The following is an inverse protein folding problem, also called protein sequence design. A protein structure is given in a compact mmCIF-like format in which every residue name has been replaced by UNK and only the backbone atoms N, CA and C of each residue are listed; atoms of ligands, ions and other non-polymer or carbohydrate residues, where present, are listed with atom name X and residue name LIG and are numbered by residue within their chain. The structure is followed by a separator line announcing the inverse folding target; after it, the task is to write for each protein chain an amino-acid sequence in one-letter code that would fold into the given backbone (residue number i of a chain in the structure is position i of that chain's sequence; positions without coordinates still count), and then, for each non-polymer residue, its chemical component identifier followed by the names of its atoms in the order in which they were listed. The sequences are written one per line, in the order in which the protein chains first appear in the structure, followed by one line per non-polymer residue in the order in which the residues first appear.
data_IF_596784909447
#
_entry.id   IF_596784909447
#
_cell.length_a   1.000
_cell.length_b   1.000
_cell.length_c   1.000
_cell.angle_alpha   90.00
_cell.angle_beta   90.00
_cell.angle_gamma   90.00
#
_symmetry.space_group_name_H-M   'P 1'
#
loop_
_entity.id
_entity.type
_entity.pdbx_description
1 polymer ?
#
# COMPACT_ATOMS: atom_id res chain seq x y z
N UNK A 1 94.78 -24.92 9.71
CA UNK A 1 93.85 -24.26 8.27
C UNK A 1 92.98 -25.91 8.70
N UNK A 2 92.08 -25.55 9.48
CA UNK A 2 90.87 -26.41 9.77
C UNK A 2 89.76 -25.51 9.16
N UNK A 3 88.68 -26.13 8.19
CA UNK A 3 87.38 -25.87 7.53
C UNK A 3 86.56 -26.43 8.91
N UNK A 4 85.63 -25.56 9.10
CA UNK A 4 84.17 -26.07 9.42
C UNK A 4 83.09 -26.37 8.64
N UNK A 5 82.37 -27.17 8.34
CA UNK A 5 81.38 -27.24 7.84
C UNK A 5 80.30 -27.20 8.52
N UNK A 6 79.30 -26.14 8.17
CA UNK A 6 78.24 -25.86 9.36
C UNK A 6 77.19 -26.73 8.61
N UNK A 7 76.54 -27.73 9.24
CA UNK A 7 75.51 -28.48 8.21
C UNK A 7 73.90 -27.51 8.85
N UNK A 8 73.50 -27.20 7.96
CA UNK A 8 71.71 -26.49 7.90
C UNK A 8 71.09 -27.23 8.14
N UNK A 9 70.05 -27.23 9.35
CA UNK A 9 69.30 -28.12 8.90
C UNK A 9 68.13 -27.10 8.06
N UNK A 10 67.00 -27.89 7.49
CA UNK A 10 66.12 -27.76 6.52
C UNK A 10 65.04 -28.02 7.06
N UNK A 11 63.55 -26.81 7.75
CA UNK A 11 62.97 -27.22 9.04
C UNK A 11 62.01 -27.13 7.75
N UNK A 12 60.92 -28.11 7.43
CA UNK A 12 60.17 -28.58 6.36
C UNK A 12 58.68 -27.77 7.23
N UNK A 13 58.40 -26.61 6.92
CA UNK A 13 56.86 -26.16 7.23
C UNK A 13 55.77 -26.53 6.43
N UNK A 14 55.27 -27.58 6.67
CA UNK A 14 53.89 -28.17 5.79
C UNK A 14 52.66 -27.36 6.01
N UNK A 15 52.46 -26.41 5.09
CA UNK A 15 51.24 -25.72 5.20
C UNK A 15 50.63 -26.55 4.35
N UNK A 16 49.17 -26.68 5.59
CA UNK A 16 48.01 -27.58 5.65
C UNK A 16 47.18 -26.31 4.81
N UNK A 17 47.00 -26.67 3.55
CA UNK A 17 46.13 -26.25 2.75
C UNK A 17 44.45 -26.50 3.13
N UNK A 18 43.67 -25.86 4.73
CA UNK A 18 42.50 -26.09 4.66
C UNK A 18 41.66 -25.86 3.46
N UNK A 19 41.30 -26.53 2.65
CA UNK A 19 40.57 -26.42 1.27
C UNK A 19 39.17 -25.82 1.69
N UNK A 20 38.96 -24.35 2.05
CA UNK A 20 37.73 -23.94 2.00
C UNK A 20 36.65 -24.70 0.36
N UNK A 21 36.06 -25.48 0.90
CA UNK A 21 34.73 -26.35 0.43
C UNK A 21 34.17 -25.35 0.00
N UNK A 22 34.03 -24.39 -1.26
CA UNK A 22 32.31 -23.49 -1.82
C UNK A 22 31.45 -24.14 -1.23
N UNK A 23 30.92 -23.63 0.06
CA UNK A 23 29.62 -23.72 0.35
C UNK A 23 28.99 -22.86 -0.98
N UNK A 24 28.50 -23.88 -2.02
CA UNK A 24 27.59 -23.27 -3.11
C UNK A 24 25.96 -23.05 -1.85
N UNK A 25 26.22 -21.79 -1.59
CA UNK A 25 24.81 -21.13 -1.41
C UNK A 25 23.58 -21.38 -2.25
N UNK A 26 22.91 -21.79 -1.87
CA UNK A 26 21.60 -22.12 -2.51
C UNK A 26 21.03 -21.27 -3.22
N UNK A 27 21.36 -20.32 -4.12
CA UNK A 27 20.62 -18.97 -4.61
C UNK A 27 19.28 -19.57 -5.27
N UNK A 28 17.78 -19.01 -4.82
CA UNK A 28 16.94 -19.45 -5.48
C UNK A 28 16.34 -17.81 -6.11
N UNK A 29 15.87 -18.43 -7.80
CA UNK A 29 14.82 -17.23 -7.98
C UNK A 29 13.85 -17.74 -8.23
N UNK A 30 12.51 -17.27 -7.89
CA UNK A 30 10.89 -17.51 -8.22
C UNK A 30 10.62 -16.23 -9.02
N UNK A 31 9.88 -16.93 -10.40
CA UNK A 31 9.03 -16.05 -10.72
C UNK A 31 7.80 -16.05 -10.49
N UNK A 32 6.80 -15.43 -9.72
CA UNK A 32 5.33 -15.21 -9.63
C UNK A 32 4.67 -14.17 -9.91
N UNK A 33 3.62 -14.12 -10.34
CA UNK A 33 2.32 -13.20 -10.46
C UNK A 33 0.94 -13.32 -10.26
N UNK A 34 0.38 -12.66 -11.05
CA UNK A 34 -1.33 -12.75 -10.83
C UNK A 34 -1.82 -11.96 -12.22
N UNK A 35 -2.42 -12.57 -12.75
CA UNK A 35 -3.11 -11.90 -14.13
C UNK A 35 -4.74 -11.98 -13.36
N UNK A 36 -5.46 -11.06 -13.14
CA UNK A 36 -6.46 -10.46 -12.83
C UNK A 36 -7.28 -9.46 -13.70
N UNK A 37 -8.69 -9.76 -14.47
CA UNK A 37 -9.39 -9.70 -15.39
C UNK A 37 -10.84 -9.41 -14.76
N UNK A 38 -11.46 -8.75 -15.21
CA UNK A 38 -13.10 -8.51 -15.20
C UNK A 38 -13.55 -7.31 -15.98
N UNK A 39 -15.03 -7.22 -15.86
CA UNK A 39 -15.89 -6.11 -16.26
C UNK A 39 -16.36 -5.58 -15.12
N UNK A 40 -16.74 -4.24 -15.20
CA UNK A 40 -16.94 -3.34 -14.05
C UNK A 40 -17.95 -2.67 -14.68
N UNK A 41 -19.17 -2.19 -13.97
CA UNK A 41 -20.08 -1.46 -13.88
C UNK A 41 -19.56 -0.05 -13.04
N UNK A 42 -19.94 0.67 -13.42
CA UNK A 42 -20.44 2.21 -12.31
C UNK A 42 -20.93 2.92 -12.81
N UNK A 43 -22.18 3.37 -12.12
CA UNK A 43 -23.39 4.10 -12.01
C UNK A 43 -23.40 5.64 -12.87
N UNK A 44 -22.11 6.37 -12.35
CA UNK A 44 -21.29 7.57 -12.70
C UNK A 44 -19.82 7.73 -12.56
N UNK A 45 -19.37 8.56 -13.95
CA UNK A 45 -17.88 8.25 -14.08
C UNK A 45 -17.85 9.97 -14.40
N UNK A 46 -17.07 10.43 -14.50
CA UNK A 46 -16.74 12.08 -14.61
C UNK A 46 -15.17 11.80 -14.52
N UNK A 47 -14.65 13.33 -15.00
CA UNK A 47 -13.02 13.93 -14.27
C UNK A 47 -13.21 14.36 -13.16
N UNK A 48 -11.87 14.23 -12.14
CA UNK A 48 -11.70 14.27 -10.84
C UNK A 48 -12.04 15.79 -10.78
N UNK A 49 -12.89 16.11 -9.33
CA UNK A 49 -13.32 17.19 -9.29
C UNK A 49 -14.51 17.74 -10.19
N UNK A 50 -14.79 17.24 -10.93
CA UNK A 50 -16.15 17.81 -11.55
C UNK A 50 -17.22 16.90 -10.85
N UNK A 51 -18.38 18.20 -10.45
CA UNK A 51 -19.62 17.79 -9.85
C UNK A 51 -21.05 17.92 -11.06
N UNK A 52 -20.57 17.68 -12.22
CA UNK A 52 -21.53 17.60 -12.87
C UNK A 52 -21.11 16.68 -14.69
N UNK A 53 -22.12 16.24 -15.18
CA UNK A 53 -21.70 15.78 -16.79
C UNK A 53 -21.24 13.74 -16.73
N UNK A 54 -21.58 13.40 -15.12
CA UNK A 54 -20.96 12.08 -14.81
C UNK A 54 -22.24 10.85 -15.93
N UNK A 55 -21.50 10.32 -16.56
CA UNK A 55 -22.65 8.68 -17.02
C UNK A 55 -22.35 7.50 -16.61
N UNK A 56 -22.96 6.80 -16.81
CA UNK A 56 -22.71 5.38 -16.33
C UNK A 56 -21.55 4.71 -17.30
N UNK A 57 -20.46 3.69 -16.86
CA UNK A 57 -20.06 2.68 -17.84
C UNK A 57 -19.81 1.86 -17.31
N UNK A 58 -19.57 0.99 -18.37
CA UNK A 58 -19.07 -0.99 -18.60
C UNK A 58 -17.71 -0.21 -19.29
N UNK A 59 -17.00 -1.54 -18.83
CA UNK A 59 -15.68 -1.33 -19.19
C UNK A 59 -14.72 -2.74 -18.57
N UNK A 60 -14.00 -2.68 -19.13
CA UNK A 60 -12.96 -4.16 -19.07
C UNK A 60 -11.90 -3.39 -18.04
N UNK A 61 -11.98 -4.08 -16.85
CA UNK A 61 -11.15 -3.56 -15.64
C UNK A 61 -10.28 -4.35 -15.62
N UNK A 62 -9.02 -4.16 -15.30
CA UNK A 62 -7.58 -5.49 -15.12
C UNK A 62 -7.42 -4.75 -13.64
N UNK A 63 -7.28 -6.12 -12.52
CA UNK A 63 -6.95 -6.10 -11.43
C UNK A 63 -8.69 -5.60 -10.31
N UNK A 64 -9.25 -5.64 -10.76
CA UNK A 64 -11.02 -5.60 -9.73
C UNK A 64 -10.75 -6.21 -8.77
N UNK A 65 -10.19 -7.97 -8.43
CA UNK A 65 -9.81 -8.36 -7.09
C UNK A 65 -8.90 -8.27 -6.89
N UNK A 66 -7.30 -8.00 -7.21
CA UNK A 66 -6.04 -7.58 -7.18
C UNK A 66 -5.64 -7.18 -8.50
N UNK A 67 -4.77 -6.27 -8.28
CA UNK A 67 -3.72 -5.67 -9.31
C UNK A 67 -2.89 -6.81 -10.23
N UNK A 68 -3.10 -6.92 -11.39
CA UNK A 68 -2.42 -7.67 -12.09
C UNK A 68 -0.74 -7.52 -12.06
N UNK A 69 -0.11 -8.40 -11.79
CA UNK A 69 1.50 -8.29 -11.74
C UNK A 69 2.17 -9.46 -11.69
N UNK A 70 3.70 -9.24 -12.19
CA UNK A 70 5.04 -10.27 -11.90
C UNK A 70 5.57 -9.88 -11.77
N UNK A 71 6.68 -10.89 -10.87
CA UNK A 71 7.89 -10.36 -10.16
C UNK A 71 9.18 -11.54 -10.24
N UNK A 72 9.74 -11.16 -9.86
CA UNK A 72 11.08 -11.80 -9.67
C UNK A 72 11.07 -11.71 -8.11
N UNK A 73 11.62 -12.88 -7.31
CA UNK A 73 12.14 -12.63 -5.53
C UNK A 73 13.29 -13.80 -5.73
N UNK A 74 13.71 -13.45 -4.72
CA UNK A 74 15.09 -14.51 -4.24
C UNK A 74 16.04 -14.16 -3.47
N UNK A 75 16.77 -15.83 -2.69
CA UNK A 75 17.51 -15.11 -1.47
C UNK A 75 18.79 -16.06 -1.40
N UNK A 76 19.67 -15.84 -1.36
CA UNK A 76 21.39 -16.35 -1.34
C UNK A 76 21.36 -16.40 0.50
N UNK A 77 21.88 -17.73 0.75
CA UNK A 77 22.07 -18.08 2.43
C UNK A 77 23.90 -17.39 2.76
N UNK A 78 23.41 -16.56 3.57
CA UNK A 78 25.14 -16.19 3.98
C UNK A 78 25.59 -16.19 5.27
N UNK A 79 25.17 -17.61 5.89
CA UNK A 79 25.65 -18.23 6.81
C UNK A 79 25.13 -17.59 7.96
N UNK A 80 24.96 -18.95 9.32
CA UNK A 80 24.53 -17.84 10.31
C UNK A 80 23.14 -17.72 10.97
N UNK A 81 22.38 -18.16 9.72
CA UNK A 81 20.96 -17.98 9.80
C UNK A 81 20.54 -16.48 9.11
N UNK A 82 21.34 -16.33 8.42
CA UNK A 82 21.17 -14.54 7.59
C UNK A 82 21.07 -14.92 6.20
N UNK A 83 20.62 -14.27 5.57
CA UNK A 83 19.56 -13.97 4.28
C UNK A 83 19.97 -12.81 3.58
N UNK A 84 21.38 -13.43 2.03
CA UNK A 84 20.30 -12.00 1.33
C UNK A 84 19.35 -12.25 0.38
N UNK A 85 18.34 -10.74 0.48
CA UNK A 85 17.29 -11.14 0.35
C UNK A 85 16.60 -10.35 -1.47
N UNK A 86 16.14 -10.53 -2.53
CA UNK A 86 15.50 -9.34 -3.17
C UNK A 86 14.13 -9.48 -3.83
N UNK A 87 13.59 -8.56 -4.22
CA UNK A 87 12.17 -8.45 -5.01
C UNK A 87 12.26 -7.48 -5.94
N UNK A 88 11.45 -7.83 -7.03
CA UNK A 88 11.52 -6.82 -8.53
C UNK A 88 9.96 -7.48 -8.61
N UNK A 89 9.15 -6.54 -8.60
CA UNK A 89 7.38 -6.87 -9.04
C UNK A 89 7.28 -5.40 -10.05
N UNK A 90 6.87 -5.70 -11.07
CA UNK A 90 6.11 -4.88 -11.98
C UNK A 90 4.46 -5.22 -11.58
N UNK A 91 3.77 -4.49 -11.93
CA UNK A 91 1.98 -4.20 -12.13
C UNK A 91 1.74 -3.97 -13.70
N UNK A 92 1.03 -4.07 -14.22
CA UNK A 92 0.47 -4.49 -15.15
C UNK A 92 -1.05 -3.85 -15.87
N UNK A 93 -1.46 -3.67 -16.68
CA UNK A 93 -2.92 -3.34 -17.79
C UNK A 93 -3.04 -4.84 -18.84
N UNK A 94 -3.74 -5.92 -17.61
CA UNK A 94 -4.04 -7.14 -18.29
C UNK A 94 -4.82 -7.08 -19.66
N UNK A 95 -6.04 -5.71 -19.60
CA UNK A 95 -6.81 -5.63 -20.52
C UNK A 95 -6.01 -4.70 -21.92
N UNK A 96 -4.57 -4.32 -21.60
CA UNK A 96 -3.95 -3.41 -22.62
C UNK A 96 -2.58 -3.98 -22.74
N UNK A 97 -1.60 -4.86 -21.84
CA UNK A 97 -0.29 -5.14 -21.87
C UNK A 97 0.34 -4.09 -21.81
N UNK A 98 0.21 -2.88 -21.36
CA UNK A 98 0.97 -1.79 -20.84
C UNK A 98 1.23 -1.77 -19.26
N UNK A 99 2.34 -1.59 -18.97
CA UNK A 99 2.49 -1.12 -17.22
C UNK A 99 2.01 -0.35 -16.72
N UNK A 100 1.52 -0.82 -15.32
CA UNK A 100 0.66 -0.03 -14.57
C UNK A 100 1.15 1.48 -14.28
N UNK A 101 2.55 1.59 -14.06
CA UNK A 101 3.06 2.63 -13.58
C UNK A 101 3.97 3.72 -14.67
N UNK A 102 4.21 4.01 -15.17
CA UNK A 102 4.46 5.37 -16.00
C UNK A 102 6.06 5.38 -15.67
N UNK A 103 7.11 4.92 -16.71
CA UNK A 103 8.55 5.12 -16.96
C UNK A 103 8.91 4.27 -15.12
N UNK A 104 8.46 3.05 -14.74
CA UNK A 104 8.87 2.14 -13.98
C UNK A 104 9.04 0.68 -14.35
N UNK A 105 9.54 0.61 -14.51
CA UNK A 105 9.29 -1.19 -15.00
C UNK A 105 9.24 -2.07 -13.68
N UNK A 106 9.87 -1.78 -12.56
CA UNK A 106 9.44 -2.54 -11.06
C UNK A 106 8.41 -1.31 -10.61
N UNK A 107 7.76 -0.70 -10.91
CA UNK A 107 6.47 -0.02 -9.91
C UNK A 107 5.81 -0.35 -9.05
N UNK A 108 5.86 -2.01 -8.96
CA UNK A 108 5.70 -2.23 -7.19
C UNK A 108 6.67 -2.36 -6.67
N UNK A 109 7.64 -3.49 -6.71
CA UNK A 109 8.66 -3.59 -5.66
C UNK A 109 9.93 -3.38 -6.69
N UNK A 110 10.78 -3.04 -6.01
CA UNK A 110 12.22 -2.91 -6.22
C UNK A 110 12.96 -2.55 -5.35
N UNK A 111 13.87 -3.65 -4.61
CA UNK A 111 14.30 -3.60 -3.15
C UNK A 111 15.16 -4.81 -2.81
N UNK A 112 16.35 -4.36 -2.31
CA UNK A 112 17.66 -5.59 -2.23
C UNK A 112 17.48 -5.57 -0.48
N UNK A 113 18.05 -6.63 0.40
CA UNK A 113 17.93 -6.15 2.03
C UNK A 113 18.61 -7.74 2.29
N UNK A 114 18.98 -7.85 3.78
CA UNK A 114 19.22 -9.09 4.82
C UNK A 114 17.72 -9.46 5.67
N UNK A 115 17.63 -10.82 5.78
CA UNK A 115 16.60 -10.84 6.88
C UNK A 115 17.68 -12.28 7.89
N UNK A 116 17.33 -11.87 8.85
CA UNK A 116 17.55 -13.54 10.10
C UNK A 116 16.10 -13.49 11.12
N UNK A 117 15.77 -14.41 11.15
CA UNK A 117 15.41 -15.16 11.79
C UNK A 117 15.45 -14.25 13.55
N UNK A 118 16.42 -14.25 14.03
CA UNK A 118 16.75 -13.86 15.47
C UNK A 118 16.62 -12.33 15.70
N UNK A 119 16.76 -11.53 14.66
CA UNK A 119 17.44 -9.78 14.63
C UNK A 119 16.59 -9.62 13.55
N UNK A 120 15.62 -9.88 12.63
CA UNK A 120 15.08 -9.04 12.07
C UNK A 120 14.82 -9.12 10.25
N UNK A 121 14.65 -7.98 9.64
CA UNK A 121 14.88 -7.91 8.19
C UNK A 121 15.01 -6.26 7.84
N UNK A 122 16.02 -6.08 7.51
CA UNK A 122 16.35 -4.80 6.83
C UNK A 122 16.69 -4.29 5.05
N UNK A 123 15.58 -4.03 4.54
CA UNK A 123 15.48 -3.89 2.96
C UNK A 123 15.94 -2.30 2.81
N UNK A 124 16.45 -2.01 1.50
CA UNK A 124 16.41 -0.80 0.92
C UNK A 124 16.09 -0.80 -0.60
N UNK A 125 15.68 0.00 -0.64
CA UNK A 125 14.29 0.14 -2.27
C UNK A 125 12.89 0.98 -2.09
N UNK A 126 12.56 0.39 -3.70
CA UNK A 126 11.05 0.66 -3.36
C UNK A 126 9.81 -0.45 -3.13
N UNK A 127 9.51 -0.21 -1.90
CA UNK A 127 8.73 -0.78 -1.70
C UNK A 127 7.43 -0.18 -0.32
N UNK A 128 6.21 -0.99 -0.25
CA UNK A 128 5.44 -0.62 0.89
C UNK A 128 6.05 0.08 2.09
N UNK A 129 5.58 0.87 2.74
CA UNK A 129 5.75 2.00 3.77
C UNK A 129 5.01 0.53 5.14
N UNK A 130 5.99 0.76 6.24
CA UNK A 130 5.78 -0.21 7.26
C UNK A 130 4.07 -0.21 7.88
N UNK A 131 3.81 1.48 7.66
CA UNK A 131 2.42 1.72 8.14
C UNK A 131 1.06 0.65 7.39
N UNK A 132 1.30 0.75 5.96
CA UNK A 132 0.38 -0.58 5.34
C UNK A 132 0.93 -1.62 5.89
N UNK A 133 2.07 -2.40 5.28
CA UNK A 133 2.55 -3.36 6.12
C UNK A 133 1.91 -4.15 6.87
N UNK A 134 1.97 -3.69 8.05
CA UNK A 134 1.68 -4.20 9.34
C UNK A 134 0.09 -3.65 9.56
N UNK A 135 -0.59 -3.13 9.17
CA UNK A 135 -1.64 -2.34 9.59
C UNK A 135 -3.12 -3.39 8.38
N UNK A 136 -2.29 -3.83 6.87
CA UNK A 136 -3.01 -4.15 5.96
C UNK A 136 -4.09 -5.27 6.30
N UNK A 137 -3.79 -6.36 6.88
CA UNK A 137 -3.99 -7.58 7.49
C UNK A 137 -5.28 -7.55 7.86
N UNK A 138 -5.40 -6.20 8.79
CA UNK A 138 -6.74 -5.54 9.02
C UNK A 138 -7.37 -4.81 8.30
N UNK A 139 -6.99 -4.46 7.12
CA UNK A 139 -7.88 -3.12 6.06
C UNK A 139 -8.91 -4.04 5.35
N UNK A 140 -10.40 -3.71 5.03
CA UNK A 140 -11.22 -4.10 3.99
C UNK A 140 -11.10 -4.57 3.35
N UNK A 141 -10.12 -4.21 2.62
CA UNK A 141 -9.40 -4.62 1.39
C UNK A 141 -8.88 -6.56 1.18
N UNK A 142 -9.03 -6.66 2.61
CA UNK A 142 -8.48 -8.27 2.84
C UNK A 142 -9.39 -9.22 2.39
N UNK A 143 -10.77 -8.89 2.77
CA UNK A 143 -11.88 -9.60 2.43
C UNK A 143 -12.40 -9.05 1.01
N UNK A 144 -12.64 -7.93 1.48
CA UNK A 144 -13.26 -7.37 -0.10
C UNK A 144 -12.68 -6.58 -1.11
N UNK A 145 -11.59 -6.81 -1.00
CA UNK A 145 -10.28 -7.30 -1.74
C UNK A 145 -10.19 -5.93 -2.94
N UNK A 146 -9.59 -5.97 -3.58
CA UNK A 146 -9.51 -4.70 -4.71
C UNK A 146 -10.06 -3.60 -4.52
N UNK A 147 -9.77 -2.37 -5.48
CA UNK A 147 -10.26 -1.55 -5.54
C UNK A 147 -11.62 -0.56 -4.86
N UNK A 148 -12.82 -1.61 -5.13
CA UNK A 148 -13.95 -1.36 -4.42
C UNK A 148 -14.47 -1.97 -2.99
N UNK A 149 -13.34 -2.46 -2.73
CA UNK A 149 -13.09 -2.91 -0.85
C UNK A 149 -12.64 -1.51 -0.15
N UNK A 150 -11.74 -0.60 -0.69
CA UNK A 150 -11.19 0.15 -0.33
C UNK A 150 -12.39 0.95 0.70
N UNK A 151 -11.39 1.74 1.77
CA UNK A 151 -12.38 3.03 2.21
C UNK A 151 -13.18 3.83 1.48
N UNK A 152 -13.46 4.72 1.41
CA UNK A 152 -14.20 6.19 0.82
C UNK A 152 -12.46 6.88 0.16
N UNK A 153 -12.28 6.37 -1.35
CA UNK A 153 -11.11 6.94 -2.12
C UNK A 153 -10.13 6.80 -1.51
N UNK A 154 -9.89 5.59 -0.96
CA UNK A 154 -8.68 5.18 -0.25
C UNK A 154 -8.12 5.94 0.84
N UNK A 155 -8.61 6.58 1.15
CA UNK A 155 -8.00 8.23 1.58
C UNK A 155 -6.96 7.86 3.48
N UNK A 156 -7.20 6.65 3.86
CA UNK A 156 -6.12 6.49 4.78
C UNK A 156 -4.89 5.45 4.10
N UNK A 157 -4.87 5.01 2.63
CA UNK A 157 -4.03 4.46 1.81
C UNK A 157 -4.02 3.03 2.53
N UNK A 158 -5.24 2.25 3.28
CA UNK A 158 -5.00 0.80 3.21
C UNK A 158 -5.41 -0.09 2.48
N UNK A 159 -5.54 0.39 1.12
CA UNK A 159 -5.52 -0.67 0.41
C UNK A 159 -4.47 -0.28 -1.01
N UNK A 160 -3.21 -0.55 -0.73
CA UNK A 160 -1.94 -0.70 -1.25
C UNK A 160 -1.83 0.50 -2.50
N UNK A 161 -2.20 1.67 -2.16
CA UNK A 161 -2.06 2.31 -3.40
C UNK A 161 -0.60 2.90 -3.08
N UNK A 162 -0.07 3.08 -1.97
CA UNK A 162 1.43 4.31 -1.85
C UNK A 162 2.13 3.35 -1.24
N UNK A 163 3.47 2.94 -2.39
CA UNK A 163 4.41 2.59 -2.31
C UNK A 163 5.48 3.35 -1.94
N UNK A 164 6.72 4.00 -1.22
CA UNK A 164 7.58 4.57 -1.21
C UNK A 164 8.95 4.40 -1.89
N UNK A 165 9.30 5.40 -2.22
CA UNK A 165 10.57 5.73 -3.19
C UNK A 165 11.89 5.37 -2.34
N UNK A 166 13.21 5.30 -2.28
CA UNK A 166 14.24 5.32 -1.64
C UNK A 166 14.07 4.91 -0.32
N UNK A 167 13.12 3.84 -0.11
CA UNK A 167 13.23 3.68 1.25
C UNK A 167 14.27 2.75 1.95
N UNK A 168 14.68 3.39 3.58
CA UNK A 168 14.94 2.00 4.39
C UNK A 168 14.21 1.52 5.38
N UNK A 169 14.18 0.39 5.91
CA UNK A 169 12.94 -0.32 6.41
C UNK A 169 13.13 -1.04 7.21
N UNK A 170 13.41 -1.42 8.56
CA UNK A 170 13.07 -2.60 9.62
C UNK A 170 12.08 -2.88 10.01
N UNK A 171 12.38 -4.30 10.41
CA UNK A 171 11.12 -5.13 10.38
C UNK A 171 11.45 -6.26 11.48
N UNK A 172 11.02 -6.01 12.93
CA UNK A 172 11.36 -7.29 13.75
C UNK A 172 11.29 -7.97 13.62
N UNK A 173 11.95 -9.53 14.29
CA UNK A 173 11.18 -10.49 14.40
C UNK A 173 9.88 -10.60 14.99
N UNK A 174 8.77 -11.46 15.05
CA UNK A 174 8.08 -11.98 15.64
C UNK A 174 7.91 -12.06 17.35
N UNK A 175 7.94 -11.53 17.65
CA UNK A 175 8.32 -11.43 19.19
C UNK A 175 7.33 -11.97 20.61
N UNK A 176 6.93 -12.92 20.91
CA UNK A 176 6.06 -13.10 21.07
C UNK A 176 4.56 -12.46 21.17
N UNK A 177 4.49 -12.71 19.80
CA UNK A 177 2.83 -12.60 18.83
C UNK A 177 3.42 -10.40 18.76
N UNK A 178 4.26 -10.12 19.17
CA UNK A 178 4.58 -8.36 18.41
C UNK A 178 5.62 -8.83 17.49
N UNK A 179 5.19 -7.37 16.21
CA UNK A 179 6.01 -7.16 15.61
C UNK A 179 5.92 -5.65 15.20
N UNK A 180 7.34 -5.27 15.43
CA UNK A 180 7.55 -3.35 15.18
C UNK A 180 7.99 -3.23 13.89
N UNK A 181 7.75 -2.33 13.21
CA UNK A 181 8.26 -1.95 11.65
C UNK A 181 8.38 -0.23 11.65
N UNK A 182 9.26 -0.26 10.98
CA UNK A 182 9.65 1.27 10.70
C UNK A 182 10.18 1.91 9.67
N UNK A 183 10.01 2.55 8.85
CA UNK A 183 10.64 3.12 7.75
C UNK A 183 10.72 4.69 7.27
N UNK A 184 11.71 4.82 6.62
CA UNK A 184 12.04 6.19 6.21
C UNK A 184 12.85 6.29 4.41
N UNK A 185 11.97 6.71 3.95
CA UNK A 185 12.26 7.07 2.33
C UNK A 185 12.88 8.51 2.01
N UNK A 186 14.22 8.40 1.69
CA UNK A 186 14.54 9.90 1.39
C UNK A 186 14.24 10.30 0.09
N UNK A 187 13.30 12.05 0.53
CA UNK A 187 13.39 12.39 -0.82
C UNK A 187 13.98 12.95 -1.98
N UNK A 188 15.27 12.98 -1.55
CA UNK A 188 16.12 13.87 -2.59
C UNK A 188 16.48 15.05 -2.75
N UNK A 189 15.71 15.83 -1.70
CA UNK A 189 16.34 17.25 -1.86
C UNK A 189 16.84 17.67 -1.61
N UNK A 190 17.86 18.79 -2.22
CA UNK A 190 19.41 19.04 -1.67
C UNK A 190 19.33 20.28 -0.85
N UNK A 191 19.84 19.77 0.40
CA UNK A 191 19.85 20.81 1.28
C UNK A 191 18.59 20.58 2.59
N UNK A 192 17.81 19.32 1.90
CA UNK A 192 16.77 18.77 3.38
C UNK A 192 17.17 17.63 3.44
N UNK A 193 17.18 16.73 4.37
CA UNK A 193 17.11 15.39 4.87
C UNK A 193 15.12 15.20 5.31
N UNK A 194 14.65 16.14 5.06
CA UNK A 194 12.65 16.24 5.76
C UNK A 194 12.53 16.34 4.50
N UNK A 195 12.68 17.19 3.35
CA UNK A 195 11.44 17.98 2.43
C UNK A 195 11.64 16.52 1.53
N UNK A 196 9.97 16.58 1.25
CA UNK A 196 10.00 15.07 0.10
C UNK A 196 10.15 14.05 0.86
N UNK A 197 10.42 14.20 1.84
CA UNK A 197 10.62 12.65 2.82
C UNK A 197 9.20 11.72 3.07
N UNK A 198 9.21 10.14 3.41
CA UNK A 198 8.02 9.83 3.81
C UNK A 198 8.65 9.27 5.22
N UNK A 199 8.05 9.16 6.38
CA UNK A 199 8.71 8.14 7.64
C UNK A 199 6.87 7.44 8.12
N UNK A 200 7.67 6.58 8.22
CA UNK A 200 6.44 5.77 9.11
C UNK A 200 6.75 4.58 10.35
N UNK A 201 5.87 4.20 10.71
CA UNK A 201 6.08 3.25 11.93
C UNK A 201 4.69 2.62 12.28
N UNK A 202 4.89 1.29 12.70
CA UNK A 202 3.98 0.60 12.55
C UNK A 202 4.14 -0.76 13.54
N UNK A 203 3.41 -1.33 14.79
CA UNK A 203 3.26 -2.32 15.86
C UNK A 203 2.04 -3.01 15.53
N UNK A 204 2.40 -4.32 15.52
CA UNK A 204 1.35 -5.74 15.63
C UNK A 204 1.58 -6.36 16.61
N UNK A 205 0.77 -6.68 16.93
CA UNK A 205 0.21 -7.83 17.79
C UNK A 205 -0.57 -9.21 17.38
N UNK A 206 -0.08 -10.12 16.86
CA UNK A 206 -0.80 -11.11 16.55
C UNK A 206 -1.01 -12.34 16.72
N UNK A 207 -1.61 -13.08 18.00
CA UNK A 207 -1.48 -14.26 18.76
C UNK A 207 -2.97 -14.86 19.21
N UNK A 208 -3.34 -16.06 18.65
CA UNK A 208 -4.14 -17.03 18.82
C UNK A 208 -5.42 -16.39 17.60
N UNK A 209 -6.76 -16.11 18.17
CA UNK A 209 -7.54 -15.18 17.34
C UNK A 209 -7.46 -14.43 17.64
N UNK A 210 -6.45 -13.60 17.53
CA UNK A 210 -6.69 -11.70 17.88
C UNK A 210 -5.59 -11.19 17.23
N UNK A 211 -5.92 -10.24 16.39
CA UNK A 211 -4.57 -9.34 15.22
C UNK A 211 -4.96 -7.74 16.06
N UNK A 212 -3.64 -7.25 16.53
CA UNK A 212 -4.12 -5.87 16.52
C UNK A 212 -2.95 -5.29 15.91
N UNK A 213 -3.09 -3.95 15.42
CA UNK A 213 -2.06 -3.18 14.59
C UNK A 213 -2.71 -1.42 14.68
N UNK A 214 -1.63 -0.75 14.88
CA UNK A 214 -1.39 0.66 14.84
C UNK A 214 -0.30 1.26 14.10
N UNK A 215 -0.71 2.24 13.66
CA UNK A 215 0.41 2.61 12.58
C UNK A 215 0.10 4.56 12.28
N UNK A 216 1.34 4.86 11.93
CA UNK A 216 1.65 6.24 11.45
C UNK A 216 2.64 6.48 10.14
N UNK A 217 1.74 7.08 9.61
CA UNK A 217 2.60 8.07 8.39
C UNK A 217 2.61 8.83 8.52
N UNK A 218 3.71 9.46 7.88
CA UNK A 218 3.97 10.64 7.57
C UNK A 218 4.44 10.93 5.78
N UNK A 219 3.94 12.26 5.02
CA UNK A 219 4.33 12.19 4.13
C UNK A 219 4.57 13.62 3.51
N UNK A 220 5.65 13.46 3.43
CA UNK A 220 6.24 15.90 3.42
C UNK A 220 6.29 15.87 1.79
N UNK A 221 5.95 17.01 1.58
CA UNK A 221 5.69 17.80 0.28
C UNK A 221 7.61 17.98 -0.36
N UNK A 222 7.96 18.15 -1.38
CA UNK A 222 8.84 17.87 -2.16
C UNK A 222 9.20 19.52 -2.30
N UNK A 223 8.38 20.25 -2.20
CA UNK A 223 7.77 21.74 -2.56
C UNK A 223 8.01 22.42 -1.29
N UNK A 224 8.86 23.73 -0.75
CA UNK A 224 8.87 24.17 0.63
C UNK A 224 7.96 24.82 0.63
N UNK A 225 7.15 24.91 2.48
CA UNK A 225 5.78 24.97 2.10
C UNK A 225 4.37 24.65 1.71
N UNK A 226 4.41 23.78 0.69
CA UNK A 226 3.79 23.21 0.24
C UNK A 226 3.59 23.82 -1.27
N UNK A 227 2.61 23.34 -1.67
CA UNK A 227 1.79 23.64 -3.71
C UNK A 227 1.76 22.39 -3.99
N UNK A 228 2.61 22.10 -5.77
CA UNK A 228 3.01 21.46 -6.04
C UNK A 228 4.17 20.66 -5.78
N UNK A 229 3.93 19.37 -5.93
CA UNK A 229 5.08 18.01 -5.72
C UNK A 229 5.70 18.32 -6.57
N UNK A 230 7.02 18.42 -6.25
CA UNK A 230 8.02 18.00 -7.24
C UNK A 230 8.31 16.34 -7.41
N UNK A 231 9.35 16.68 -8.18
CA UNK A 231 10.22 15.04 -8.97
C UNK A 231 10.62 14.72 -7.82
N UNK A 232 11.44 15.19 -6.83
CA UNK A 232 12.00 14.78 -5.91
C UNK A 232 11.18 14.61 -4.60
N UNK A 233 10.41 13.24 -4.86
CA UNK A 233 9.74 12.88 -3.82
C UNK A 233 9.81 11.30 -3.44
N UNK A 234 9.32 10.94 -2.33
CA UNK A 234 8.98 9.64 -2.26
C UNK A 234 7.90 8.84 -3.01
N UNK A 235 6.72 9.75 -3.50
CA UNK A 235 5.88 9.82 -4.00
C UNK A 235 5.47 7.90 -5.76
N UNK A 236 4.70 7.89 -5.72
CA UNK A 236 4.60 6.65 -6.83
C UNK A 236 4.89 7.26 -8.25
N UNK A 237 5.25 8.43 -8.93
CA UNK A 237 5.37 8.76 -10.01
C UNK A 237 5.93 9.82 -9.97
N UNK A 238 6.66 10.04 -8.76
CA UNK A 238 7.43 11.54 -8.20
C UNK A 238 6.39 12.74 -8.80
N UNK A 239 6.13 14.03 -8.23
CA UNK A 239 5.67 15.16 -8.43
C UNK A 239 4.17 14.85 -8.07
N UNK A 240 3.70 13.95 -7.90
CA UNK A 240 2.13 13.86 -7.38
C UNK A 240 1.98 13.25 -5.63
N UNK A 241 0.70 14.20 -5.16
CA UNK A 241 0.23 13.59 -4.06
C UNK A 241 -0.42 12.13 -3.74
N UNK A 242 0.06 11.94 -2.94
CA UNK A 242 -0.36 10.26 -2.71
C UNK A 242 -1.84 10.53 -2.48
N UNK A 243 -3.05 9.71 -2.77
CA UNK A 243 -4.31 9.13 -2.31
C UNK A 243 -4.74 10.65 -2.98
N UNK A 244 -5.11 11.03 -4.33
CA UNK A 244 -5.88 12.05 -4.85
C UNK A 244 -7.23 11.33 -5.12
N UNK A 245 -8.47 11.80 -4.54
CA UNK A 245 -9.65 11.20 -5.32
C UNK A 245 -10.35 12.20 -5.05
N UNK A 246 -11.60 12.08 -5.43
CA UNK A 246 -12.89 13.69 -5.45
C UNK A 246 -13.25 14.01 -4.01
N UNK A 247 -12.30 12.89 -2.56
CA UNK A 247 -12.76 13.31 -1.71
C UNK A 247 -11.19 14.50 -1.20
N UNK A 248 -10.22 14.32 -1.37
CA UNK A 248 -8.80 14.92 -1.41
C UNK A 248 -8.39 15.94 -2.22
N UNK A 249 -8.91 16.13 -3.29
CA UNK A 249 -8.90 16.75 -4.74
C UNK A 249 -8.88 18.13 -4.36
N UNK A 250 -9.26 18.78 -3.34
CA UNK A 250 -8.86 20.20 -3.35
C UNK A 250 -7.60 20.43 -1.87
N UNK A 251 -7.32 19.47 -1.64
CA UNK A 251 -5.75 19.67 -0.97
C UNK A 251 -4.79 19.15 -1.34
N UNK A 252 -4.32 18.76 -2.50
CA UNK A 252 -3.36 17.76 -3.20
C UNK A 252 -1.94 19.20 -3.10
N UNK A 253 -2.48 20.51 -2.87
CA UNK A 253 -1.08 21.64 -2.32
C UNK A 253 -0.87 21.66 -0.89
N UNK A 254 -1.08 20.15 0.01
CA UNK A 254 -0.36 20.54 1.18
C UNK A 254 0.79 19.89 1.62
N UNK A 255 1.39 20.77 2.50
CA UNK A 255 3.04 20.78 2.80
C UNK A 255 2.94 19.60 3.72
N UNK A 256 2.09 18.67 3.54
CA UNK A 256 2.18 17.26 4.24
C UNK A 256 0.94 16.63 4.42
N UNK A 257 1.02 15.27 4.32
CA UNK A 257 0.39 14.64 4.98
C UNK A 257 0.71 13.78 5.75
N UNK A 258 -0.60 13.37 7.07
CA UNK A 258 -0.30 12.72 7.95
C UNK A 258 -1.33 11.21 8.15
N UNK A 259 -1.21 10.42 8.70
CA UNK A 259 -2.03 9.09 8.76
C UNK A 259 -1.66 8.61 10.38
N UNK A 260 -2.76 8.69 10.83
CA UNK A 260 -2.90 7.58 11.80
C UNK A 260 -3.83 6.59 12.01
N UNK A 261 -3.53 5.51 12.04
CA UNK A 261 -4.95 4.17 11.89
C UNK A 261 -4.38 3.23 13.00
N UNK A 262 -5.48 2.65 13.43
CA UNK A 262 -5.84 1.02 14.48
C UNK A 262 -6.76 0.35 13.87
N UNK A 263 -6.16 -0.77 13.32
CA UNK A 263 -6.70 -1.94 12.94
C UNK A 263 -6.85 -3.13 14.05
N UNK A 264 -8.04 -3.93 13.98
CA UNK A 264 -8.19 -5.22 14.33
C UNK A 264 -8.63 -6.19 13.91
N UNK A 265 -8.70 -7.66 13.97
CA UNK A 265 -9.82 -8.70 13.77
C UNK A 265 -9.73 -9.91 14.60
N UNK A 266 -10.56 -10.58 14.96
CA UNK A 266 -10.92 -11.54 15.63
C UNK A 266 -11.20 -13.00 14.78
N UNK A 267 -10.79 -13.99 14.87
CA UNK A 267 -11.31 -15.30 14.70
C UNK A 267 -12.23 -15.99 15.03
N UNK A 268 -13.29 -16.20 15.04
CA UNK A 268 -14.46 -16.82 15.68
C UNK A 268 -13.98 -18.20 15.39
N UNK A 269 -14.28 -19.19 14.58
CA UNK A 269 -13.90 -20.23 13.98
C UNK A 269 -13.33 -20.09 12.28
N UNK A 270 -12.92 -21.15 12.20
CA UNK A 270 -12.88 -21.82 10.42
C UNK A 270 -14.09 -20.77 9.80
N UNK A 271 -14.56 -20.37 9.84
CA UNK A 271 -15.41 -19.97 9.04
C UNK A 271 -16.46 -19.04 9.11
N UNK A 272 -15.59 -18.29 10.14
CA UNK A 272 -16.03 -16.77 10.48
C UNK A 272 -15.21 -15.55 10.91
N UNK A 273 -14.71 -14.65 10.58
CA UNK A 273 -13.68 -13.62 11.33
C UNK A 273 -14.37 -12.19 11.13
N UNK A 274 -14.13 -11.13 11.85
CA UNK A 274 -14.33 -9.81 11.92
C UNK A 274 -12.98 -9.08 11.81
N UNK A 275 -13.10 -7.80 10.77
CA UNK A 275 -11.89 -6.97 10.75
C UNK A 275 -12.86 -5.60 11.27
N UNK A 276 -11.98 -4.68 11.97
CA UNK A 276 -12.08 -3.30 12.04
C UNK A 276 -11.48 -2.30 12.17
N UNK A 277 -11.63 -1.39 11.78
CA UNK A 277 -10.39 -0.08 11.11
C UNK A 277 -11.04 1.23 11.87
N UNK A 278 -9.96 2.08 12.13
CA UNK A 278 -10.33 3.27 12.36
C UNK A 278 -8.94 4.09 11.53
N UNK A 279 -9.36 5.14 11.46
CA UNK A 279 -7.88 5.97 11.28
C UNK A 279 -8.25 7.53 10.73
N UNK A 280 -7.25 8.23 11.29
CA UNK A 280 -7.62 10.13 10.80
C UNK A 280 -6.43 10.11 10.09
N UNK A 281 -6.75 11.01 9.12
CA UNK A 281 -6.24 11.02 8.07
C UNK A 281 -6.23 13.13 7.96
N UNK A 282 -4.63 13.67 7.81
CA UNK A 282 -4.48 15.36 8.31
C UNK A 282 -3.78 15.62 6.92
N UNK A 283 -4.46 16.50 6.13
CA UNK A 283 -3.77 17.37 4.78
C UNK A 283 -3.34 18.73 5.52
N UNK A 284 -2.19 18.83 6.05
CA UNK A 284 -1.10 20.19 6.64
C UNK A 284 -0.89 20.96 5.83
N UNK A 285 -1.51 22.17 5.63
CA UNK A 285 -1.44 23.43 4.73
C UNK A 285 0.17 23.83 5.01
N UNK A 286 0.84 24.57 4.12
CA UNK A 286 1.53 25.51 4.03
C UNK A 286 1.74 26.79 3.61
N UNK A 287 2.18 27.63 3.03
CA UNK A 287 2.18 28.98 2.81
C UNK A 287 2.16 29.07 1.70
N UNK A 288 2.26 28.25 0.74
CA UNK A 288 1.98 27.68 -0.56
C UNK A 288 0.53 27.39 -1.08
N UNK A 289 0.09 26.28 0.13
CA UNK A 289 -0.97 25.59 -0.26
C UNK A 289 -2.14 25.93 -0.79
N UNK A 290 -3.37 26.09 -1.27
CA UNK A 290 -4.31 26.34 -1.74
C UNK A 290 -5.42 26.36 -0.53
N UNK A 291 -4.97 26.30 0.55
CA UNK A 291 -6.08 25.70 1.11
C UNK A 291 -5.06 26.43 3.10
N UNK A 292 -6.20 27.01 3.92
CA UNK A 292 -5.78 27.94 4.75
C UNK A 292 -5.15 26.80 6.24
N UNK A 293 -6.30 26.02 6.49
CA UNK A 293 -6.70 25.21 7.42
C UNK A 293 -6.88 23.56 7.41
N UNK A 294 -5.85 22.60 8.43
CA UNK A 294 -5.73 21.92 8.44
C UNK A 294 -6.90 20.42 8.22
N UNK A 295 -7.27 19.73 7.10
CA UNK A 295 -8.24 19.53 6.53
C UNK A 295 -8.28 17.73 7.67
N UNK A 296 -8.85 17.61 8.40
CA UNK A 296 -9.01 16.38 8.76
C UNK A 296 -9.98 15.11 8.45
N UNK A 297 -9.92 14.12 8.15
CA UNK A 297 -10.65 13.05 7.91
C UNK A 297 -10.97 11.49 8.61
N UNK A 298 -11.58 11.02 9.54
CA UNK A 298 -11.79 10.65 10.73
C UNK A 298 -12.97 9.07 9.66
N UNK A 299 -12.03 8.23 9.32
CA UNK A 299 -12.94 7.20 8.96
C UNK A 299 -13.13 5.94 10.16
N UNK A 300 -14.38 4.99 9.69
CA UNK A 300 -14.15 3.96 10.62
C UNK A 300 -14.54 2.95 9.61
N UNK A 301 -14.58 1.63 9.67
CA UNK A 301 -14.72 0.90 8.93
C UNK A 301 -14.85 -0.87 9.39
N UNK A 302 -15.73 -1.66 9.31
CA UNK A 302 -15.73 -3.10 9.67
C UNK A 302 -16.01 -3.92 9.05
N UNK A 303 -15.85 -5.03 8.65
CA UNK A 303 -16.11 -6.18 7.45
C UNK A 303 -15.98 -7.13 8.37
N UNK A 304 -17.64 -8.08 7.82
CA UNK A 304 -17.80 -9.25 8.48
C UNK A 304 -16.93 -10.49 7.34
N UNK A 305 -16.40 -11.46 7.34
CA UNK A 305 -15.85 -12.74 6.94
C UNK A 305 -17.20 -13.91 6.82
N UNK A 306 -17.39 -14.80 5.76
CA UNK A 306 -17.94 -15.67 6.03
C UNK A 306 -17.25 -16.80 5.10
N UNK A 307 -16.82 -17.80 5.39
CA UNK A 307 -16.43 -19.17 4.69
C UNK A 307 -17.18 -20.20 4.86
N UNK A 308 -18.28 -20.39 4.28
CA UNK A 308 -19.49 -21.66 4.64
C UNK A 308 -18.58 -23.21 4.01
N UNK A 309 -17.86 -23.03 3.01
CA UNK A 309 -16.90 -24.20 2.54
C UNK A 309 -15.56 -23.72 1.90
N UNK A 310 -14.60 -24.67 1.63
CA UNK A 310 -13.31 -24.66 1.32
C UNK A 310 -13.16 -23.77 -0.19
N UNK A 311 -14.61 -23.48 -0.84
CA UNK A 311 -14.12 -23.15 -2.22
C UNK A 311 -15.15 -21.43 -2.94
N UNK A 312 -15.67 -21.36 -1.09
CA UNK A 312 -16.58 -20.17 -1.26
C UNK A 312 -15.80 -19.47 -0.03
N UNK A 313 -16.19 -18.18 -0.55
CA UNK A 313 -15.46 -17.09 0.41
C UNK A 313 -16.72 -15.50 0.45
N UNK A 314 -17.21 -15.16 1.53
CA UNK A 314 -17.68 -14.11 1.28
C UNK A 314 -17.66 -13.39 2.32
N UNK A 315 -17.89 -12.28 1.91
CA UNK A 315 -17.77 -10.53 3.01
C UNK A 315 -18.68 -9.39 2.24
N UNK A 316 -18.91 -8.71 3.87
CA UNK A 316 -19.71 -7.48 3.73
C UNK A 316 -18.69 -6.83 4.51
N UNK A 317 -19.25 -5.47 4.12
CA UNK A 317 -18.38 -4.23 4.63
C UNK A 317 -19.41 -2.81 5.36
N UNK A 318 -18.98 -2.23 6.00
CA UNK A 318 -19.32 -0.74 6.19
C UNK A 318 -18.28 0.23 6.35
N UNK A 319 -18.27 1.37 5.80
CA UNK A 319 -17.44 2.52 6.16
C UNK A 319 -18.02 3.87 6.60
N UNK A 320 -17.52 4.43 7.70
CA UNK A 320 -18.21 5.67 7.49
C UNK A 320 -16.83 6.65 7.55
N UNK A 321 -16.52 7.95 6.52
CA UNK A 321 -15.48 8.84 6.78
C UNK A 321 -16.34 9.90 7.21
N UNK A 322 -15.79 10.87 8.40
CA UNK A 322 -16.28 12.48 8.31
C UNK A 322 -15.25 13.32 8.18
N UNK A 323 -15.15 14.18 7.24
CA UNK A 323 -14.29 15.44 7.14
C UNK A 323 -14.45 16.36 8.59
N UNK A 324 -13.58 16.82 9.17
CA UNK A 324 -14.09 18.02 10.36
C UNK A 324 -14.15 19.51 9.50
N UNK A 325 -14.91 20.15 10.26
CA UNK A 325 -14.86 21.44 9.78
C UNK A 325 -13.58 22.35 9.72
N UNK A 326 -13.59 22.94 8.53
CA UNK A 326 -12.19 23.78 8.32
C UNK A 326 -12.78 24.50 6.99
N UNK A 327 -11.33 25.76 6.42
CA UNK A 327 -11.66 26.28 5.22
C UNK A 327 -12.42 26.75 4.67
N UNK A 328 -13.77 27.63 5.89
CA UNK A 328 -14.86 28.24 5.72
C UNK A 328 -15.90 27.03 5.53
N UNK A 329 -15.35 25.58 5.28
CA UNK A 329 -16.70 24.90 5.18
C UNK A 329 -17.55 24.86 6.61
N UNK A 330 -18.48 24.78 6.38
CA UNK A 330 -19.41 24.85 7.91
C UNK A 330 -20.27 23.43 7.66
N UNK A 331 -20.96 22.82 6.80
CA UNK A 331 -21.49 21.77 6.24
C UNK A 331 -20.32 20.53 5.35
N UNK A 332 -19.93 19.94 6.74
CA UNK A 332 -18.16 19.36 5.97
C UNK A 332 -18.60 17.59 5.80
N UNK A 333 -18.08 17.46 4.71
CA UNK A 333 -18.33 16.16 3.89
C UNK A 333 -18.12 14.89 4.81
N UNK A 334 -19.27 14.03 4.34
CA UNK A 334 -19.16 12.33 4.92
C UNK A 334 -19.54 11.34 3.86
N UNK A 335 -19.00 10.19 4.16
CA UNK A 335 -19.44 9.58 3.16
C UNK A 335 -19.48 8.09 4.29
N UNK A 336 -20.69 7.02 3.46
CA UNK A 336 -20.70 5.87 3.84
C UNK A 336 -20.30 5.29 2.63
N UNK A 337 -20.35 3.91 2.97
CA UNK A 337 -20.06 3.28 1.70
C UNK A 337 -20.35 1.75 2.67
N UNK A 338 -20.71 0.76 1.73
CA UNK A 338 -21.49 -0.46 1.82
C UNK A 338 -20.80 -1.48 0.69
N UNK A 339 -20.53 -2.52 1.59
CA UNK A 339 -19.32 -3.72 -0.19
C UNK A 339 -20.06 -4.64 0.64
N UNK A 340 -19.85 -5.51 -0.66
CA UNK A 340 -19.99 -6.83 -0.95
C UNK A 340 -19.08 -7.58 -1.54
N UNK A 341 -18.42 -8.94 -1.11
CA UNK A 341 -17.65 -9.79 -1.86
C UNK A 341 -17.92 -11.33 -2.14
N UNK A 342 -17.84 -11.90 -3.37
CA UNK A 342 -18.23 -13.08 -3.57
C UNK A 342 -16.76 -13.33 -4.40
N UNK A 343 -16.11 -14.56 -3.34
CA UNK A 343 -15.01 -15.60 -4.30
C UNK A 343 -15.65 -16.93 -4.43
N UNK A 344 -15.21 -18.02 -5.37
CA UNK A 344 -15.17 -19.23 -5.50
C UNK A 344 -13.95 -19.33 -5.97
N UNK A 345 -13.45 -20.25 -5.40
CA UNK A 345 -12.07 -20.89 -5.93
C UNK A 345 -11.98 -22.61 -6.88
N UNK A 346 -11.94 -21.72 -7.89
CA UNK A 346 -11.48 -23.01 -9.23
C UNK A 346 -10.50 -24.19 -8.88
N UNK A 347 -9.50 -23.49 -8.17
CA UNK A 347 -8.63 -24.18 -7.85
C UNK A 347 -7.74 -23.06 -6.87
N UNK A 348 -6.59 -24.34 -6.21
CA UNK A 348 -6.09 -23.30 -5.62
C UNK A 348 -5.08 -21.68 -6.00
N UNK A 349 -5.38 -21.66 -7.47
CA UNK A 349 -4.58 -20.73 -8.11
C UNK A 349 -5.36 -19.61 -9.11
N UNK A 350 -6.74 -20.26 -8.80
CA UNK A 350 -7.78 -19.76 -10.08
C UNK A 350 -8.83 -19.31 -9.07
N UNK A 351 -9.46 -18.74 -9.54
CA UNK A 351 -10.70 -18.12 -8.80
C UNK A 351 -12.10 -17.26 -9.24
N UNK A 352 -13.61 -17.26 -9.41
CA UNK A 352 -13.74 -16.11 -10.17
C UNK A 352 -14.55 -15.07 -8.83
N UNK A 353 -15.25 -13.95 -9.11
CA UNK A 353 -15.14 -13.10 -7.98
C UNK A 353 -16.26 -12.14 -8.36
N UNK A 354 -17.16 -11.96 -7.50
CA UNK A 354 -18.02 -10.38 -7.66
C UNK A 354 -17.93 -9.51 -6.51
N UNK A 355 -17.52 -8.20 -6.60
CA UNK A 355 -17.92 -7.25 -5.68
C UNK A 355 -18.68 -6.82 -5.99
N UNK A 356 -19.48 -5.91 -5.20
CA UNK A 356 -20.52 -4.86 -5.31
C UNK A 356 -20.26 -3.68 -3.75
N UNK A 357 -20.17 -2.32 -4.43
CA UNK A 357 -20.24 -1.36 -3.38
C UNK A 357 -20.73 0.18 -3.88
N UNK A 358 -21.32 0.24 -2.85
CA UNK A 358 -22.48 1.38 -2.92
C UNK A 358 -21.83 2.88 -2.09
N UNK A 359 -21.90 3.88 -2.55
CA UNK A 359 -21.16 4.83 -1.81
C UNK A 359 -22.11 6.07 -2.00
N UNK A 360 -22.02 6.90 -0.54
CA UNK A 360 -23.28 7.93 -0.67
C UNK A 360 -22.15 8.79 0.35
N UNK A 361 -21.91 10.11 -0.49
CA UNK A 361 -21.06 11.87 -0.18
C UNK A 361 -22.31 12.52 0.36
N UNK A 362 -22.33 13.42 1.36
CA UNK A 362 -23.03 14.50 1.59
C UNK A 362 -22.05 15.63 2.27
N UNK A 363 -22.65 16.74 2.11
CA UNK A 363 -21.70 18.21 2.37
C UNK A 363 -20.97 18.82 1.64
N UNK A 364 -20.16 19.20 1.88
CA UNK A 364 -19.13 20.07 1.18
C UNK A 364 -17.41 19.86 1.72
N UNK A 365 -16.66 19.50 0.10
CA UNK A 365 -15.59 19.87 0.18
C UNK A 365 -14.83 20.91 -0.55
N UNK A 366 -13.04 20.69 -0.57
CA UNK A 366 -12.60 21.75 -1.22
C UNK A 366 -12.33 21.29 -2.84
N UNK A 367 -12.86 22.08 -3.45
CA UNK A 367 -12.48 22.05 -5.03
C UNK A 367 -11.18 22.21 -5.44
N UNK A 368 -11.04 21.36 -6.77
CA UNK A 368 -9.32 21.66 -7.32
C UNK A 368 -8.95 22.86 -6.86
N UNK A 369 -9.20 23.95 -7.10
CA UNK A 369 -8.62 25.18 -6.85
C UNK A 369 -8.50 25.86 -5.35
N UNK A 370 -8.51 24.93 -4.67
CA UNK A 370 -8.45 24.75 -3.34
C UNK A 370 -9.79 25.48 -2.28
N UNK A 371 -9.05 26.20 -1.34
CA UNK A 371 -10.11 26.96 -0.39
C UNK A 371 -11.30 28.00 -0.79
N UNK A 372 -10.78 28.59 -2.13
CA UNK A 372 -12.11 29.78 -2.63
C UNK A 372 -12.79 28.59 -3.60
N UNK A 373 -12.79 27.89 -3.84
CA UNK A 373 -13.64 26.29 -3.66
C UNK A 373 -14.60 25.39 -3.62
N UNK A 374 -15.83 26.13 -2.94
CA UNK A 374 -16.37 24.96 -1.73
C UNK A 374 -17.11 24.42 -2.59
N UNK A 375 -16.89 23.27 -3.24
CA UNK A 375 -18.12 22.09 -3.99
C UNK A 375 -19.03 21.18 -3.10
N UNK A 376 -20.22 20.91 -3.56
CA UNK A 376 -20.72 19.55 -3.17
C UNK A 376 -20.05 18.57 -2.96
N UNK A 377 -20.06 17.68 -2.24
CA UNK A 377 -19.21 16.21 -2.27
C UNK A 377 -19.90 15.63 -2.73
N UNK A 378 -18.63 14.37 -3.99
CA UNK A 378 -19.08 13.40 -4.66
C UNK A 378 -18.93 12.16 -4.17
N UNK A 379 -19.16 11.05 -5.03
CA UNK A 379 -19.37 10.01 -4.02
C UNK A 379 -17.75 9.97 -5.44
N UNK A 380 -17.01 8.53 -4.94
CA UNK A 380 -16.11 7.82 -5.44
C UNK A 380 -15.59 6.58 -4.87
N UNK A 381 -15.99 5.62 -5.68
CA UNK A 381 -15.65 4.09 -4.65
C UNK A 381 -14.22 3.60 -5.72
N UNK A 382 -13.56 3.12 -4.37
CA UNK A 382 -12.09 2.69 -5.28
C UNK A 382 -11.04 3.82 -4.58
N UNK A 383 -10.24 2.64 -5.18
CA UNK A 383 -8.95 3.60 -5.09
C UNK A 383 -7.71 4.23 -6.05
N UNK A 384 -6.62 5.15 -6.26
CA UNK A 384 -6.97 6.41 -6.56
C UNK A 384 -5.97 5.61 -8.34
N UNK A 385 -6.08 4.63 -8.55
CA UNK A 385 -5.36 3.64 -9.95
C UNK A 385 -6.08 3.52 -10.48
N UNK A 386 -8.13 2.82 -10.23
CA UNK A 386 -9.07 2.36 -10.39
C UNK A 386 -10.52 2.71 -10.44
N UNK A 387 -10.70 3.45 -9.18
CA UNK A 387 -11.45 4.30 -9.21
C UNK A 387 -11.85 5.06 -10.54
N UNK A 388 -13.65 5.54 -10.27
CA UNK A 388 -13.66 6.87 -11.60
C UNK A 388 -14.67 7.63 -10.47
N UNK A 389 -13.93 9.01 -10.05
CA UNK A 389 -15.01 9.80 -9.53
C UNK A 389 -16.66 10.17 -10.00
N UNK A 390 -17.49 10.21 -9.23
CA UNK A 390 -19.09 10.47 -9.60
C UNK A 390 -19.22 11.93 -9.20
N UNK A 391 -20.41 12.17 -10.53
CA UNK A 391 -20.05 13.57 -10.57
C UNK A 391 -21.96 13.84 -9.53
N UNK A 392 -21.90 13.06 -8.90
CA UNK A 392 -23.43 12.86 -8.00
C UNK A 392 -23.08 12.78 -6.63
N UNK A 393 -24.11 12.90 -5.65
CA UNK A 393 -23.57 12.35 -3.85
C UNK A 393 -23.73 10.94 -3.83
N UNK A 394 -24.13 9.95 -4.75
CA UNK A 394 -24.26 8.87 -4.66
C UNK A 394 -23.23 8.10 -6.04
N UNK A 395 -22.99 6.61 -5.81
CA UNK A 395 -22.14 5.63 -6.68
C UNK A 395 -22.60 4.54 -6.32
N UNK A 396 -22.93 3.90 -7.47
CA UNK A 396 -23.15 1.99 -7.53
C UNK A 396 -21.57 1.42 -8.23
N UNK A 397 -21.34 0.71 -7.88
CA UNK A 397 -19.95 0.00 -8.63
C UNK A 397 -19.91 -1.58 -8.73
N UNK A 398 -20.39 -2.41 -9.68
CA UNK A 398 -20.32 -3.80 -9.97
C UNK A 398 -19.53 -3.97 -10.36
N UNK A 399 -18.36 -5.39 -10.16
CA UNK A 399 -17.47 -6.11 -10.87
C UNK A 399 -17.27 -7.45 -10.77
N UNK A 400 -17.52 -8.35 -11.86
CA UNK A 400 -17.57 -9.31 -11.83
C UNK A 400 -15.87 -9.94 -12.72
N UNK A 401 -15.13 -11.02 -12.32
CA UNK A 401 -14.10 -11.93 -13.39
C UNK A 401 -13.69 -12.70 -12.55
N UNK A 402 -12.31 -12.83 -13.25
CA UNK A 402 -11.65 -13.99 -13.29
C UNK A 402 -10.13 -13.73 -12.75
N UNK A 403 -9.46 -14.55 -11.83
CA UNK A 403 -8.15 -14.02 -11.01
C UNK A 403 -7.29 -15.40 -11.25
N UNK A 404 -6.09 -15.45 -11.69
CA UNK A 404 -5.20 -16.41 -11.98
C UNK A 404 -3.72 -16.09 -11.11
N UNK A 405 -3.28 -16.98 -10.57
CA UNK A 405 -1.74 -17.10 -10.04
C UNK A 405 -1.21 -17.88 -10.31
N UNK A 406 0.18 -17.64 -10.39
CA UNK A 406 1.13 -18.57 -11.01
C UNK A 406 2.58 -18.02 -10.46
#
# INVERSE_FOLDING_TARGET
MKRSTSSAKAVVIGAALVGSVPAFAQSSVTLYGIVDNGLAYQSSSTSLGSTSGGHSVVKMTPGVWAGSRFGLKGGEDLGGGTKAIFQLESGLNSGTGAAQYTNALFGRLAYVGVTNASYGTFTAGRQYASYYQLLSPYSPTTWITGFYGAHPGDIDGLDTIYRANNTLEYTSPKLYGLTVSGSYSLGGVAGSVNQGSTWTGAVQYAMGPIGLAVGFSRINNSTAGGGAWGSDSTTTNGGSQVGVSALTNGYQTARAQQRFAVGGGYTFNSAWDVTATYSNVQYIPGINSKFTDTAIFNTGGVVLHWKPAVVWDFAAGYSYTRATRANGITDSASYQQFNLSQYYSLSKRTGLYALEAYQRANGKTLGTNGAGQIIDATASIGDGFNSTPASSASQFAFGLGIIHRF
#
